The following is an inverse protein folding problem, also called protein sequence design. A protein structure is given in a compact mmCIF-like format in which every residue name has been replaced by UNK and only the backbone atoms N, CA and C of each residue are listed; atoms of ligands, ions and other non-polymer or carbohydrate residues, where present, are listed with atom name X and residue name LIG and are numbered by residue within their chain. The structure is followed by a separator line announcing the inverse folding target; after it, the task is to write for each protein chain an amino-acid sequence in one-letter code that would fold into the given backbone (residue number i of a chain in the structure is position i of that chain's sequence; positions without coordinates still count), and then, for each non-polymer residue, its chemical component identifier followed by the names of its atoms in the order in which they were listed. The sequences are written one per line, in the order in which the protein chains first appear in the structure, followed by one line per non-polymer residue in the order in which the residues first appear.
data_IF_863381245856
#
_entry.id   IF_863381245856
#
_cell.length_a   1.000
_cell.length_b   1.000
_cell.length_c   1.000
_cell.angle_alpha   90.00
_cell.angle_beta   90.00
_cell.angle_gamma   90.00
#
_symmetry.space_group_name_H-M   'P 1'
#
loop_
_entity.id
_entity.type
_entity.pdbx_description
1 polymer ?
#
# COMPACT_ATOMS: atom_id res chain seq x y z
N UNK A 1 1.64 -13.40 -5.04
CA UNK A 1 1.55 -12.28 -4.54
C UNK A 1 0.78 -11.51 -5.56
N UNK A 2 -0.28 -10.64 -4.86
CA UNK A 2 -1.01 -9.47 -5.07
C UNK A 2 -0.86 -8.25 -5.73
N UNK A 3 -1.05 -7.84 -6.98
CA UNK A 3 -0.63 -6.42 -7.19
C UNK A 3 -1.75 -5.64 -6.68
N UNK A 4 -1.40 -4.53 -6.34
CA UNK A 4 -1.95 -2.94 -5.77
C UNK A 4 -1.75 -2.01 -6.93
N UNK A 5 -2.76 -1.61 -7.83
CA UNK A 5 -2.17 -0.42 -8.49
C UNK A 5 -2.33 1.02 -7.28
N UNK A 6 -1.55 1.50 -7.53
CA UNK A 6 -1.62 3.23 -6.50
C UNK A 6 -1.78 4.33 -7.03
N UNK A 7 -2.96 4.83 -7.54
CA UNK A 7 -3.49 6.19 -8.58
C UNK A 7 -3.14 7.22 -7.94
N UNK A 8 -1.83 8.18 -8.36
CA UNK A 8 -2.02 9.06 -8.10
C UNK A 8 -2.74 10.08 -8.61
N UNK A 9 -4.07 10.49 -7.04
CA UNK A 9 -5.21 11.54 -8.17
C UNK A 9 -4.44 12.89 -8.70
N UNK A 10 -5.01 13.19 -9.40
CA UNK A 10 -5.06 14.50 -10.00
C UNK A 10 -6.92 15.02 -10.78
N UNK A 11 -7.37 14.41 -11.12
CA UNK A 11 -8.89 14.27 -11.20
C UNK A 11 -9.80 13.08 -11.19
N UNK A 12 -11.02 13.16 -11.25
CA UNK A 12 -12.09 12.20 -10.96
C UNK A 12 -11.78 11.36 -12.66
N UNK A 13 -12.04 12.24 -13.44
CA UNK A 13 -12.17 11.23 -14.49
C UNK A 13 -10.80 10.45 -14.89
N UNK A 14 -9.98 10.78 -14.73
CA UNK A 14 -8.36 10.33 -14.38
C UNK A 14 -8.61 8.72 -14.14
N UNK A 15 -9.09 9.31 -12.56
CA UNK A 15 -8.97 8.27 -11.41
C UNK A 15 -9.87 7.09 -11.55
N UNK A 16 -10.98 7.15 -12.22
CA UNK A 16 -11.95 6.51 -12.91
C UNK A 16 -11.54 5.46 -13.61
N UNK A 17 -10.83 6.41 -15.05
CA UNK A 17 -10.35 5.35 -15.79
C UNK A 17 -8.99 4.64 -15.43
N UNK A 18 -8.46 5.04 -14.53
CA UNK A 18 -6.99 4.37 -13.79
C UNK A 18 -7.91 3.36 -13.31
N UNK A 19 -8.53 3.08 -12.73
CA UNK A 19 -9.66 2.27 -11.67
C UNK A 19 -10.38 1.50 -12.58
N UNK A 20 -10.84 1.72 -14.02
CA UNK A 20 -11.43 0.60 -14.85
C UNK A 20 -10.34 -0.31 -15.67
N UNK A 21 -9.48 0.48 -15.59
CA UNK A 21 -8.10 -0.50 -16.20
C UNK A 21 -7.81 -2.04 -15.30
N UNK A 22 -7.37 -1.57 -13.91
CA UNK A 22 -7.46 -1.94 -12.59
C UNK A 22 -8.77 -3.36 -12.94
N UNK A 23 -10.03 -3.00 -12.92
CA UNK A 23 -11.10 -3.59 -12.81
C UNK A 23 -10.74 -4.85 -14.00
N UNK A 24 -10.78 -4.19 -14.95
CA UNK A 24 -10.60 -5.06 -16.66
C UNK A 24 -9.34 -6.20 -16.49
N UNK A 25 -8.50 -5.63 -15.99
CA UNK A 25 -7.48 -6.66 -15.64
C UNK A 25 -7.33 -7.61 -14.37
N UNK A 26 -8.33 -7.71 -13.87
CA UNK A 26 -8.44 -8.26 -12.72
C UNK A 26 -7.23 -8.43 -11.31
N UNK A 27 -6.75 -6.91 -11.27
CA UNK A 27 -6.32 -6.87 -10.12
C UNK A 27 -6.81 -6.94 -8.64
N UNK A 28 -6.50 -7.39 -7.66
CA UNK A 28 -6.71 -7.86 -6.65
C UNK A 28 -7.30 -6.27 -6.03
N UNK A 29 -7.21 -4.90 -5.96
CA UNK A 29 -7.45 -4.01 -5.13
C UNK A 29 -6.53 -2.61 -6.05
N UNK A 30 -6.90 -1.46 -5.41
CA UNK A 30 -6.45 -0.45 -5.62
C UNK A 30 -6.23 0.57 -4.40
N UNK A 31 -4.85 1.28 -4.43
CA UNK A 31 -4.92 2.58 -3.65
C UNK A 31 -5.16 3.81 -4.50
N UNK A 32 -5.64 4.91 -3.85
CA UNK A 32 -5.56 5.98 -4.24
C UNK A 32 -4.85 7.13 -3.20
N UNK A 33 -3.95 7.83 -3.67
CA UNK A 33 -2.95 8.98 -3.03
C UNK A 33 -2.90 9.96 -3.77
N UNK A 34 -2.76 11.49 -3.42
CA UNK A 34 -2.94 12.39 -3.41
C UNK A 34 -1.04 13.09 -3.29
N UNK A 35 -0.38 13.12 -4.55
CA UNK A 35 0.49 13.57 -3.78
C UNK A 35 0.92 14.67 -3.40
N UNK A 36 0.41 15.32 -3.55
CA UNK A 36 0.37 17.04 -3.52
C UNK A 36 0.17 17.49 -2.11
N UNK A 37 -0.90 16.04 -1.63
CA UNK A 37 -1.58 16.27 0.40
C UNK A 37 -2.93 16.83 0.06
N UNK A 38 -3.39 17.12 -1.15
CA UNK A 38 -4.97 17.46 -0.77
C UNK A 38 -5.65 16.40 -0.96
N UNK A 39 -5.95 15.68 0.39
CA UNK A 39 -6.88 14.64 0.80
C UNK A 39 -8.24 15.31 1.13
N UNK A 40 -8.32 16.30 0.77
CA UNK A 40 -10.48 16.52 0.80
C UNK A 40 -11.09 15.58 -0.12
N UNK A 41 -12.25 14.98 0.56
CA UNK A 41 -12.84 14.09 -0.35
C UNK A 41 -11.95 12.71 -1.23
N UNK A 42 -10.93 12.53 -1.12
CA UNK A 42 -10.43 11.36 -1.05
C UNK A 42 -11.07 9.72 -0.72
N UNK A 43 -11.05 9.53 0.44
CA UNK A 43 -12.06 8.59 0.98
C UNK A 43 -13.17 8.13 0.13
N UNK A 44 -14.16 10.12 0.13
CA UNK A 44 -15.42 10.51 -0.72
C UNK A 44 -15.48 9.65 -2.11
N UNK A 45 -14.31 9.70 -3.09
CA UNK A 45 -13.85 9.72 -4.54
C UNK A 45 -13.25 8.04 -4.54
N UNK A 46 -12.64 7.50 -3.60
CA UNK A 46 -12.63 5.83 -3.06
C UNK A 46 -13.84 4.95 -3.04
N UNK A 47 -14.78 5.65 -2.18
CA UNK A 47 -16.36 4.99 -2.31
C UNK A 47 -17.22 4.91 -3.09
N UNK A 48 -17.16 6.00 -4.47
CA UNK A 48 -17.46 6.01 -5.73
C UNK A 48 -16.39 4.95 -6.43
N UNK A 49 -15.45 4.98 -6.51
CA UNK A 49 -15.06 4.07 -7.34
C UNK A 49 -15.73 2.48 -6.87
N UNK A 50 -15.29 2.38 -5.33
CA UNK A 50 -15.87 0.82 -4.84
C UNK A 50 -17.03 0.48 -5.37
N UNK A 51 -18.20 1.60 -5.02
CA UNK A 51 -19.48 1.13 -5.79
C UNK A 51 -19.76 0.87 -7.39
N UNK A 52 -19.14 1.55 -8.29
CA UNK A 52 -18.67 1.15 -9.87
C UNK A 52 -17.82 -0.08 -10.04
N UNK A 53 -16.73 -0.38 -9.21
CA UNK A 53 -16.14 -1.56 -9.05
C UNK A 53 -15.99 -2.50 -7.90
N UNK A 54 -17.21 -3.15 -7.57
CA UNK A 54 -17.78 -3.96 -6.30
C UNK A 54 -16.27 -5.29 -6.15
N UNK A 55 -16.28 -5.93 -6.54
CA UNK A 55 -14.84 -7.02 -7.29
C UNK A 55 -13.38 -6.24 -6.35
N UNK A 56 -13.67 -5.16 -6.70
CA UNK A 56 -11.49 -4.18 -6.23
C UNK A 56 -11.86 -4.02 -4.83
N UNK A 57 -10.83 -4.76 -3.97
CA UNK A 57 -10.28 -3.92 -2.68
C UNK A 57 -9.80 -2.01 -2.83
N UNK A 58 -10.97 -1.42 -2.26
CA UNK A 58 -10.35 0.10 -2.62
C UNK A 58 -9.72 0.46 -1.11
N UNK A 59 -8.63 1.19 -0.88
CA UNK A 59 -7.92 1.96 -0.29
C UNK A 59 -7.63 3.14 -0.54
N UNK A 60 -6.54 4.07 0.46
CA UNK A 60 -6.71 5.01 0.15
C UNK A 60 -5.01 5.38 1.21
N UNK A 61 -4.60 6.36 0.61
CA UNK A 61 -3.37 6.90 1.47
C UNK A 61 -3.50 8.65 1.32
N UNK A 62 -3.46 8.60 2.77
CA UNK A 62 -3.69 9.63 3.17
C UNK A 62 -2.47 10.61 3.35
N UNK A 63 -1.81 11.49 2.44
CA UNK A 63 -0.25 11.67 2.85
C UNK A 63 -0.56 13.12 3.89
N UNK A 64 0.52 12.59 4.96
CA UNK A 64 0.29 13.79 5.64
C UNK A 64 -0.98 13.62 7.34
N UNK A 65 -1.50 13.04 6.59
CA UNK A 65 -2.77 12.54 8.05
C UNK A 65 -2.14 11.98 9.24
N UNK A 66 -2.62 11.73 10.28
CA UNK A 66 -2.45 10.87 11.34
C UNK A 66 -3.24 10.05 10.93
N UNK A 67 -2.44 8.88 11.50
CA UNK A 67 -3.09 7.48 10.68
C UNK A 67 -4.14 7.00 11.37
N UNK A 68 -4.21 7.51 12.39
CA UNK A 68 -5.77 7.40 13.12
C UNK A 68 -7.23 7.88 12.35
N UNK A 69 -6.81 9.38 12.20
CA UNK A 69 -7.90 10.23 11.53
C UNK A 69 -8.19 9.21 10.13
N UNK A 70 -6.82 8.92 9.22
CA UNK A 70 -7.25 8.01 7.75
C UNK A 70 -7.58 7.08 8.37
N UNK A 71 -7.94 6.39 9.25
CA UNK A 71 -8.68 5.12 9.57
C UNK A 71 -9.82 5.20 9.99
N UNK A 72 -11.07 6.46 10.32
CA UNK A 72 -11.87 7.49 10.42
C UNK A 72 -12.65 7.58 9.09
N UNK A 73 -11.82 7.96 8.55
CA UNK A 73 -11.80 8.49 7.13
C UNK A 73 -12.83 7.24 6.23
N UNK A 74 -11.47 5.59 6.38
CA UNK A 74 -11.90 4.78 5.75
C UNK A 74 -12.80 4.11 6.40
N UNK A 75 -13.14 4.29 7.20
CA UNK A 75 -14.59 3.28 8.27
C UNK A 75 -15.11 4.30 7.80
N UNK A 76 -15.59 5.62 7.92
CA UNK A 76 -17.09 6.29 6.87
C UNK A 76 -17.23 5.71 6.30
N UNK A 77 -16.38 5.85 5.18
CA UNK A 77 -16.67 5.63 3.97
C UNK A 77 -16.66 4.41 3.26
N UNK A 78 -16.75 3.18 4.59
CA UNK A 78 -16.23 1.74 3.92
C UNK A 78 -15.21 1.27 2.98
N UNK A 79 -14.58 1.30 3.14
CA UNK A 79 -13.54 0.70 2.18
C UNK A 79 -12.85 -0.07 3.17
N UNK A 80 -11.60 -1.00 2.26
CA UNK A 80 -11.74 -2.33 2.34
C UNK A 80 -9.87 -1.91 3.04
N UNK A 81 -8.87 -1.44 2.54
CA UNK A 81 -7.51 -0.83 2.97
C UNK A 81 -7.57 0.15 3.14
N UNK A 82 -6.72 0.50 3.78
CA UNK A 82 -5.82 1.63 4.06
C UNK A 82 -3.93 1.32 4.08
N UNK A 83 -3.64 2.78 4.05
CA UNK A 83 -1.91 2.55 3.86
C UNK A 83 -1.54 4.08 4.16
N UNK A 84 -0.79 4.06 5.34
CA UNK A 84 -0.40 5.24 6.06
C UNK A 84 1.47 5.11 5.89
N UNK A 85 2.01 5.98 5.81
CA UNK A 85 3.66 6.91 5.57
C UNK A 85 4.01 6.82 6.86
N UNK A 86 3.09 6.77 8.06
CA UNK A 86 3.44 7.85 9.67
C UNK A 86 4.25 6.41 10.11
N UNK A 87 5.82 6.97 10.56
CA UNK A 87 6.16 6.02 11.33
C UNK A 87 5.63 5.26 12.73
N UNK A 88 4.19 5.09 12.95
CA UNK A 88 3.70 4.42 14.16
C UNK A 88 4.17 3.38 14.96
N UNK A 89 5.03 2.44 14.01
CA UNK A 89 5.66 1.50 15.04
C UNK A 89 6.90 1.32 14.24
N UNK A 90 7.94 1.00 15.26
CA UNK A 90 9.32 0.88 14.89
C UNK A 90 9.42 0.08 15.95
N UNK A 91 11.44 -0.89 15.29
CA UNK A 91 11.69 -1.72 16.08
C UNK A 91 12.00 -1.60 17.60
N UNK A 92 11.68 -0.37 17.98
CA UNK A 92 11.65 -0.06 19.65
C UNK A 92 11.15 0.75 19.75
N UNK A 93 9.40 0.88 19.22
CA UNK A 93 8.43 1.33 20.10
C UNK A 93 7.09 1.02 19.28
N UNK A 94 6.02 0.81 19.91
CA UNK A 94 4.64 0.87 19.24
C UNK A 94 4.11 2.25 20.02
N UNK A 95 3.79 2.74 19.26
CA UNK A 95 2.65 4.55 19.31
C UNK A 95 1.57 4.08 20.16
N UNK A 96 1.37 5.10 20.67
CA UNK A 96 -0.18 5.08 21.46
C UNK A 96 -1.16 4.89 20.06
N UNK A 97 -0.83 5.83 19.50
CA UNK A 97 -2.12 5.85 18.33
C UNK A 97 -1.54 4.35 17.86
N UNK A 98 -0.76 3.86 17.34
CA UNK A 98 -0.69 2.50 16.63
C UNK A 98 -1.47 1.57 17.57
N UNK A 99 -1.55 1.49 19.15
CA UNK A 99 -2.22 0.60 19.82
C UNK A 99 -4.11 0.95 19.81
N UNK A 100 -4.38 2.46 19.35
CA UNK A 100 -5.48 3.16 19.60
C UNK A 100 -6.16 2.02 18.06
N UNK A 101 -5.44 2.56 16.83
CA UNK A 101 -5.64 1.72 15.42
C UNK A 101 -5.66 0.22 15.49
N UNK A 102 -5.13 -0.82 16.62
CA UNK A 102 -5.34 -1.79 16.88
C UNK A 102 -6.82 -2.27 17.55
N UNK A 103 -7.29 -1.20 17.83
CA UNK A 103 -8.63 -1.58 19.08
C UNK A 103 -9.70 -1.51 17.92
N UNK A 104 -9.57 -0.23 17.00
CA UNK A 104 -10.40 -0.08 15.80
C UNK A 104 -10.65 -1.12 15.32
N UNK A 105 -9.72 -1.70 14.62
CA UNK A 105 -9.59 -2.90 13.40
C UNK A 105 -10.04 -4.28 13.89
N UNK A 106 -10.07 -4.43 15.67
CA UNK A 106 -10.69 -5.51 15.84
C UNK A 106 -12.18 -5.27 15.80
N UNK A 107 -12.32 -4.42 15.55
CA UNK A 107 -14.14 -3.97 15.64
C UNK A 107 -14.13 -3.76 14.35
N UNK A 108 -13.50 -3.72 13.08
CA UNK A 108 -13.69 -3.01 12.15
C UNK A 108 -12.39 -3.80 11.24
N UNK A 109 -13.25 -4.36 10.07
CA UNK A 109 -12.44 -5.37 8.82
C UNK A 109 -11.93 -4.41 7.82
N UNK A 110 -11.00 -3.39 8.37
CA UNK A 110 -9.86 -2.89 7.17
C UNK A 110 -8.49 -3.66 7.28
N UNK A 111 -7.72 -4.02 5.58
CA UNK A 111 -6.74 -4.30 6.14
C UNK A 111 -5.65 -2.73 5.84
N UNK A 112 -4.96 -2.67 7.15
CA UNK A 112 -3.92 -1.53 7.40
C UNK A 112 -2.70 -2.03 7.00
N UNK A 113 -2.17 -1.28 5.54
CA UNK A 113 -0.73 -1.37 5.20
C UNK A 113 0.24 -0.40 5.57
N UNK A 114 0.81 -0.61 7.08
CA UNK A 114 1.69 0.21 7.88
C UNK A 114 2.96 0.10 7.53
N UNK A 115 3.54 1.66 6.89
CA UNK A 115 5.10 1.21 6.67
C UNK A 115 6.22 1.60 7.66
N UNK A 116 7.02 0.46 7.44
CA UNK A 116 8.13 0.32 8.43
C UNK A 116 9.13 0.18 7.31
N UNK A 117 10.23 0.78 7.90
CA UNK A 117 11.69 1.06 7.29
C UNK A 117 11.22 1.49 6.00
N UNK A 118 10.74 2.87 5.89
CA UNK A 118 10.10 2.98 4.78
C UNK A 118 10.95 4.59 4.15
N UNK A 119 10.92 4.82 2.74
CA UNK A 119 11.44 5.98 2.18
C UNK A 119 11.15 7.24 3.22
N UNK A 120 11.68 8.16 3.61
CA UNK A 120 12.02 9.06 3.91
C UNK A 120 11.68 9.05 5.66
N UNK A 121 11.74 8.36 6.07
CA UNK A 121 11.77 7.95 7.36
C UNK A 121 12.99 8.02 7.86
N UNK A 122 13.17 8.40 9.29
CA UNK A 122 14.17 7.61 9.94
C UNK A 122 14.99 6.57 9.64
N UNK A 123 16.18 6.33 9.87
CA UNK A 123 16.59 4.74 9.72
C UNK A 123 16.39 3.65 10.53
N UNK A 124 16.20 2.96 10.35
CA UNK A 124 15.78 1.88 11.21
C UNK A 124 16.81 0.72 11.15
N UNK A 125 17.04 0.62 12.47
CA UNK A 125 18.04 -0.51 12.74
C UNK A 125 17.47 -1.73 13.11
N UNK A 126 16.27 -1.45 13.66
CA UNK A 126 16.00 -2.98 14.29
C UNK A 126 14.50 -3.71 13.10
N UNK A 127 14.89 -3.72 11.85
CA UNK A 127 14.19 -4.11 10.95
C UNK A 127 13.49 -5.24 11.05
N UNK A 128 13.91 -6.28 11.89
CA UNK A 128 13.04 -7.61 12.29
C UNK A 128 11.93 -7.30 13.16
N UNK A 129 12.19 -6.54 14.25
CA UNK A 129 11.56 -6.13 15.50
C UNK A 129 10.68 -5.20 14.85
N UNK A 130 10.93 -4.10 13.97
CA UNK A 130 10.10 -3.25 13.51
C UNK A 130 8.39 -3.84 12.47
N UNK A 131 8.73 -4.88 12.13
CA UNK A 131 7.79 -5.61 11.41
C UNK A 131 7.36 -7.03 12.43
N UNK A 132 7.85 -7.88 13.41
CA UNK A 132 7.31 -8.51 14.23
C UNK A 132 6.02 -7.75 15.39
N UNK A 133 6.51 -6.44 15.05
CA UNK A 133 6.08 -5.03 16.07
C UNK A 133 4.29 -4.89 15.23
N UNK A 134 4.58 -4.60 13.75
CA UNK A 134 3.70 -4.21 12.88
C UNK A 134 2.82 -5.63 12.94
N UNK A 135 3.50 -6.87 13.19
CA UNK A 135 2.17 -8.50 13.00
C UNK A 135 1.55 -8.42 14.17
N UNK A 136 2.08 -8.00 15.00
CA UNK A 136 1.68 -8.10 16.59
C UNK A 136 0.44 -7.22 16.86
N UNK A 137 0.12 -5.77 16.53
CA UNK A 137 -0.98 -5.55 15.84
C UNK A 137 -1.89 -5.80 14.48
N UNK A 138 -1.44 -6.77 13.96
CA UNK A 138 -2.47 -7.37 13.11
C UNK A 138 -2.16 -6.65 11.78
N UNK A 139 -1.27 -5.85 11.51
CA UNK A 139 -0.82 -4.50 10.52
C UNK A 139 -0.12 -5.20 9.49
N UNK A 140 -0.29 -5.11 8.19
CA UNK A 140 0.48 -5.48 7.09
C UNK A 140 1.79 -4.66 7.06
N UNK A 141 3.21 -5.42 7.83
CA UNK A 141 4.74 -4.11 7.13
C UNK A 141 4.41 -3.83 5.98
N UNK A 142 5.24 -2.95 5.91
CA UNK A 142 5.16 -2.40 4.23
C UNK A 142 5.96 -1.36 4.14
N UNK A 143 7.24 -2.12 3.08
CA UNK A 143 8.51 -1.53 2.98
C UNK A 143 8.38 -0.78 1.82
N UNK A 144 9.62 0.10 1.54
CA UNK A 144 10.40 0.21 -0.31
C UNK A 144 11.64 0.38 0.07
N UNK A 145 11.60 1.19 -0.98
CA UNK A 145 13.67 1.24 -1.59
C UNK A 145 13.53 2.69 -0.65
N UNK A 146 14.61 3.51 -1.32
CA UNK A 146 15.24 4.43 -0.50
C UNK A 146 14.78 5.72 -1.11
N UNK A 147 14.07 5.87 -2.19
CA UNK A 147 13.57 6.74 -2.68
C UNK A 147 11.80 6.28 -3.66
N UNK A 148 11.19 7.17 -4.13
CA UNK A 148 10.22 6.97 -4.97
C UNK A 148 11.15 6.50 -6.53
N UNK A 149 10.42 5.26 -7.16
CA UNK A 149 10.91 4.27 -7.74
C UNK A 149 11.84 3.80 -7.85
N UNK A 150 12.34 3.52 -6.50
CA UNK A 150 13.50 2.81 -6.38
C UNK A 150 13.14 1.76 -5.24
N UNK A 151 13.17 0.46 -6.47
CA UNK A 151 13.37 -0.78 -5.63
C UNK A 151 13.89 -0.89 -3.92
N UNK A 152 13.42 -2.02 -3.41
CA UNK A 152 13.48 -2.24 -1.65
C UNK A 152 14.97 -3.25 -2.09
N UNK A 153 16.11 -3.46 -1.27
CA UNK A 153 16.79 -4.06 -1.18
C UNK A 153 16.35 -5.56 -0.67
N UNK A 154 16.63 -6.50 -2.25
CA UNK A 154 16.50 -8.12 -2.14
C UNK A 154 17.26 -8.41 -0.36
N UNK A 155 18.04 -8.26 0.32
CA UNK A 155 18.53 -8.53 1.36
C UNK A 155 17.09 -7.91 2.31
N UNK A 156 17.11 -6.79 2.48
CA UNK A 156 15.98 -6.54 3.65
C UNK A 156 14.79 -6.82 3.10
N UNK A 157 14.64 -7.48 2.29
CA UNK A 157 13.18 -8.21 2.22
C UNK A 157 13.09 -9.53 2.96
N UNK A 158 14.58 -10.19 2.49
CA UNK A 158 14.29 -11.34 2.97
C UNK A 158 14.63 -11.73 4.79
N UNK A 159 15.70 -10.48 5.20
CA UNK A 159 15.33 -10.38 6.98
C UNK A 159 14.13 -10.34 7.01
N UNK A 160 12.70 -9.30 6.74
CA UNK A 160 12.13 -9.11 6.66
C UNK A 160 10.78 -9.89 7.08
N UNK A 161 10.78 -10.80 5.58
CA UNK A 161 10.18 -12.14 5.46
C UNK A 161 11.10 -13.22 6.79
N UNK A 162 12.10 -13.18 6.90
CA UNK A 162 12.36 -14.55 7.60
C UNK A 162 11.82 -14.13 9.26
N UNK A 163 11.75 -13.08 9.82
CA UNK A 163 10.82 -12.40 10.69
C UNK A 163 9.49 -12.77 10.97
N UNK A 164 9.04 -12.58 9.82
CA UNK A 164 7.48 -12.60 9.56
C UNK A 164 6.51 -14.08 9.71
N UNK A 165 7.92 -14.94 8.47
CA UNK A 165 7.06 -16.45 8.20
C UNK A 165 6.33 -16.02 7.55
N UNK A 166 5.14 -16.84 7.51
CA UNK A 166 4.17 -17.23 6.98
C UNK A 166 2.81 -15.43 7.32
N UNK A 167 3.39 -14.63 7.73
CA UNK A 167 2.63 -13.16 7.80
C UNK A 167 3.04 -12.57 7.03
N UNK A 168 1.80 -11.89 6.16
CA UNK A 168 2.05 -11.01 5.05
C UNK A 168 3.20 -10.04 4.77
N UNK A 169 3.90 -9.52 3.86
CA UNK A 169 4.75 -8.17 3.63
C UNK A 169 4.79 -8.03 2.15
N UNK A 170 4.58 -6.23 2.47
CA UNK A 170 4.21 -5.46 1.65
C UNK A 170 5.27 -4.85 0.87
N UNK A 171 5.55 -4.40 -0.25
CA UNK A 171 6.47 -3.48 -0.57
C UNK A 171 5.95 -2.21 -1.71
N UNK A 172 5.80 -1.04 -1.74
CA UNK A 172 5.78 0.02 -2.17
C UNK A 172 6.85 0.20 -2.76
N UNK A 173 6.88 0.69 -4.21
CA UNK A 173 7.91 1.56 -4.86
C UNK A 173 9.04 0.62 -5.41
N UNK A 174 9.19 1.41 -6.79
CA UNK A 174 10.25 0.47 -7.60
C UNK A 174 10.01 -0.80 -8.38
N UNK A 175 8.63 -1.48 -8.02
CA UNK A 175 8.29 -2.63 -8.62
C UNK A 175 8.29 -2.42 -10.34
N UNK A 176 8.19 -3.31 -10.92
CA UNK A 176 7.99 -2.79 -12.74
C UNK A 176 7.46 -4.32 -13.15
N UNK A 177 7.57 -4.35 -14.46
CA UNK A 177 6.91 -5.65 -15.08
C UNK A 177 8.13 -6.93 -14.98
N UNK A 178 9.39 -6.38 -15.35
CA UNK A 178 10.97 -6.83 -15.76
C UNK A 178 11.35 -7.29 -14.08
N UNK A 179 11.49 -6.88 -13.02
CA UNK A 179 11.62 -6.82 -11.44
C UNK A 179 10.80 -7.73 -10.73
N UNK A 180 9.70 -7.83 -11.01
CA UNK A 180 8.89 -8.37 -10.26
C UNK A 180 8.86 -9.82 -9.54
N UNK A 181 9.56 -10.68 -10.71
CA UNK A 181 9.38 -12.25 -10.43
C UNK A 181 10.46 -12.08 -9.46
N UNK A 182 11.43 -11.46 -9.57
CA UNK A 182 12.56 -11.38 -8.12
C UNK A 182 12.09 -11.44 -6.75
N UNK A 183 10.89 -10.74 -6.65
CA UNK A 183 10.31 -10.66 -5.18
C UNK A 183 8.96 -11.11 -4.96
N UNK A 184 8.37 -11.74 -6.15
CA UNK A 184 7.52 -12.57 -6.15
C UNK A 184 7.65 -13.74 -4.88
N UNK A 185 8.16 -14.03 -4.94
CA UNK A 185 8.30 -14.75 -3.66
C UNK A 185 8.58 -14.63 -2.10
N UNK A 186 8.85 -13.84 -1.78
CA UNK A 186 9.04 -13.23 -0.93
C UNK A 186 8.13 -11.96 -0.16
N UNK A 187 7.15 -11.78 -1.19
CA UNK A 187 6.25 -10.69 -0.94
C UNK A 187 5.18 -11.04 -1.00
N UNK A 188 4.11 -10.96 -0.25
CA UNK A 188 2.11 -10.88 -0.63
C UNK A 188 1.99 -10.09 -1.17
N UNK A 189 2.01 -8.35 -1.40
CA UNK A 189 1.45 -7.71 -1.99
C UNK A 189 2.67 -6.25 -2.38
N UNK A 190 2.13 -6.14 -3.60
CA UNK A 190 2.91 -4.97 -4.49
C UNK A 190 2.25 -4.47 -4.64
N UNK A 191 2.46 -3.00 -4.45
CA UNK A 191 1.75 -1.41 -4.09
C UNK A 191 2.85 -0.75 -5.26
N UNK A 192 1.87 -0.44 -6.59
CA UNK A 192 3.04 -0.38 -8.04
C UNK A 192 2.10 0.77 -8.26
N UNK A 193 2.99 1.91 -8.64
CA UNK A 193 2.66 3.05 -9.39
C UNK A 193 3.44 3.13 -10.63
N UNK A 194 4.49 4.08 -10.66
CA UNK A 194 5.54 4.30 -12.10
C UNK A 194 6.06 3.15 -12.51
N UNK A 195 5.91 2.09 -11.91
CA UNK A 195 6.22 0.59 -13.07
C UNK A 195 5.13 0.22 -13.84
N UNK A 196 3.72 0.74 -14.19
CA UNK A 196 2.64 0.32 -14.78
C UNK A 196 2.21 1.51 -15.29
N UNK A 197 2.47 2.56 -15.05
CA UNK A 197 2.22 3.93 -15.95
C UNK A 197 3.15 4.67 -17.05
N UNK A 198 1.90 4.98 -18.09
CA UNK A 198 2.84 6.19 -19.13
C UNK A 198 3.37 6.86 -18.31
N UNK A 199 2.39 7.55 -17.78
CA UNK A 199 3.11 8.95 -17.22
C UNK A 199 2.93 8.91 -15.27
N UNK A 200 3.01 10.27 -14.48
CA UNK A 200 3.05 10.75 -13.56
C UNK A 200 1.27 9.84 -13.16
N UNK A 201 0.46 10.42 -13.70
CA UNK A 201 -0.87 10.32 -13.68
C UNK A 201 -1.86 8.80 -14.22
N UNK A 202 -1.32 8.23 -15.31
CA UNK A 202 -1.98 7.77 -16.50
C UNK A 202 -0.90 6.27 -16.44
N UNK A 203 -2.27 5.31 -16.34
CA UNK A 203 -1.61 3.75 -15.78
C UNK A 203 -1.25 3.32 -17.91
N UNK A 204 -0.82 2.55 -17.74
CA UNK A 204 -0.57 1.72 -19.16
C UNK A 204 -1.27 0.32 -18.93
N UNK A 205 -2.11 -0.05 -19.74
CA UNK A 205 -2.79 -1.20 -19.71
C UNK A 205 -1.93 -2.52 -20.09
N UNK A 206 -0.53 -2.42 -20.85
CA UNK A 206 0.41 -3.34 -21.56
C UNK A 206 1.14 -3.49 -20.22
N UNK A 207 1.65 -2.74 -19.36
CA UNK A 207 2.55 -3.00 -18.41
C UNK A 207 1.60 -3.71 -17.18
N UNK A 208 0.09 -2.73 -17.02
CA UNK A 208 -0.40 -3.73 -15.95
C UNK A 208 -0.22 -5.45 -16.28
N UNK A 209 -0.92 -5.66 -17.38
CA UNK A 209 -0.85 -7.13 -17.72
C UNK A 209 0.70 -7.92 -17.63
N UNK A 210 1.37 -6.94 -18.26
CA UNK A 210 2.91 -7.57 -18.25
C UNK A 210 3.71 -7.94 -16.70
N UNK A 211 2.76 -6.98 -15.69
CA UNK A 211 3.25 -7.13 -14.19
C UNK A 211 2.56 -8.37 -13.61
N UNK A 212 1.30 -8.15 -14.18
CA UNK A 212 0.18 -9.58 -13.36
C UNK A 212 0.96 -11.24 -14.22
N UNK A 213 1.27 -11.20 -15.29
CA UNK A 213 1.84 -12.50 -16.02
C UNK A 213 3.12 -12.86 -15.39
N UNK A 214 4.17 -11.38 -15.34
CA UNK A 214 5.63 -11.69 -15.15
C UNK A 214 5.94 -11.92 -13.37
N UNK A 215 4.79 -12.32 -12.26
CA UNK A 215 4.50 -12.12 -11.34
C UNK A 215 4.85 -13.42 -10.52
N UNK A 216 4.59 -14.69 -11.84
CA UNK A 216 4.05 -15.87 -11.67
C UNK A 216 5.48 -16.64 -11.47
#
# INVERSE_FOLDING_TARGET
MKIIPVIHHRDELLTFRNAQLCHKNNVYGLFIISMEGNNEGLAALARKIKNEFPTLKIGVNHLGYKSLNSLYECLNYSLDMMWSDEPIVTGSFISKEAEDIYKELNENKIDFFNSVAFKYQAEEFYIEDSVKNSKSLGFIPTTSGQATGVAAEINKIKKMKEALRDYPLAIASGLTPENVKEYSKMIDYGLVATGISKNFYEFDEEKIKSILKNKE
#
